data_IF_066682944519
#
_entry.id   IF_066682944519
#
_cell.length_a   1.000
_cell.length_b   1.000
_cell.length_c   1.000
_cell.angle_alpha   90.00
_cell.angle_beta   90.00
_cell.angle_gamma   90.00
#
_symmetry.space_group_name_H-M   'P 1'
#
loop_
_entity.id
_entity.type
_entity.pdbx_description
1 polymer ?
#
# COMPACT_ATOMS: atom_id res chain seq x y z
N UNK A 1 11.49 -14.73 -8.01
CA UNK A 1 12.25 -13.85 -6.91
C UNK A 1 12.37 -12.77 -6.86
N UNK A 2 13.85 -11.98 -7.29
CA UNK A 2 14.22 -10.43 -7.62
C UNK A 2 12.46 -9.48 -8.18
N UNK A 3 11.89 -9.82 -9.04
CA UNK A 3 10.72 -9.02 -9.51
C UNK A 3 9.71 -9.21 -8.80
N UNK A 4 9.51 -10.01 -7.77
CA UNK A 4 8.28 -10.08 -7.28
C UNK A 4 8.62 -9.10 -5.95
N UNK A 5 9.86 -9.19 -5.59
CA UNK A 5 10.27 -8.74 -4.23
C UNK A 5 10.54 -6.78 -5.09
N UNK A 6 10.42 -6.48 -5.88
CA UNK A 6 10.68 -5.26 -6.50
C UNK A 6 9.10 -5.01 -6.59
N UNK A 7 8.45 -5.73 -7.15
CA UNK A 7 6.93 -5.32 -7.13
C UNK A 7 6.03 -4.95 -5.96
N UNK A 8 6.78 -5.78 -5.12
CA UNK A 8 6.09 -5.83 -3.50
C UNK A 8 6.81 -4.26 -3.16
N UNK A 9 7.94 -4.26 -3.23
CA UNK A 9 8.30 -2.84 -2.65
C UNK A 9 7.48 -1.71 -3.22
N UNK A 10 7.48 -1.53 -4.74
CA UNK A 10 6.41 -0.78 -4.77
C UNK A 10 5.02 -0.63 -4.83
N UNK A 11 4.14 -1.38 -4.20
CA UNK A 11 3.05 -1.39 -3.47
C UNK A 11 3.16 -1.12 -2.24
N UNK A 12 4.89 -1.36 -1.34
CA UNK A 12 4.52 -0.67 0.24
C UNK A 12 4.85 0.30 0.11
N UNK A 13 5.41 1.27 -1.25
CA UNK A 13 5.61 2.43 -1.26
C UNK A 13 4.23 3.30 -1.36
N UNK A 14 3.27 2.78 -2.00
CA UNK A 14 2.40 3.54 -2.54
C UNK A 14 1.77 3.11 -1.40
N UNK A 15 1.62 2.67 -0.42
CA UNK A 15 0.56 1.71 0.84
C UNK A 15 1.15 3.04 1.97
N UNK A 16 2.89 3.09 1.88
CA UNK A 16 3.34 4.25 3.19
C UNK A 16 2.20 5.22 2.83
N UNK A 17 2.32 5.88 1.28
CA UNK A 17 2.03 7.13 1.09
C UNK A 17 0.06 7.34 1.61
N UNK A 18 -0.28 6.25 1.82
CA UNK A 18 -1.98 6.14 2.48
C UNK A 18 -2.36 6.69 3.81
N UNK A 19 -3.09 7.69 4.27
CA UNK A 19 -3.06 7.69 5.78
C UNK A 19 -3.11 6.70 6.98
N UNK A 20 -2.65 6.46 7.86
CA UNK A 20 -2.86 5.50 8.88
C UNK A 20 -2.74 4.06 8.42
N UNK A 21 -1.97 4.16 7.76
CA UNK A 21 -1.35 2.37 7.29
C UNK A 21 -0.30 2.05 7.96
N UNK A 22 0.62 3.08 8.25
CA UNK A 22 1.76 2.92 8.67
C UNK A 22 1.99 3.08 10.18
N UNK A 23 0.76 3.63 10.88
CA UNK A 23 -0.01 3.93 12.20
C UNK A 23 -0.13 2.71 12.55
N UNK A 24 -1.07 1.47 12.17
CA UNK A 24 -1.68 0.73 11.88
C UNK A 24 -0.70 -0.68 12.25
N UNK A 25 0.53 -0.54 11.15
CA UNK A 25 1.42 -1.49 11.91
C UNK A 25 2.33 -0.89 12.79
N UNK A 26 2.58 0.12 12.96
CA UNK A 26 3.32 0.84 14.22
C UNK A 26 2.69 -0.02 15.58
N UNK A 27 1.49 -0.05 15.82
CA UNK A 27 -0.19 -0.35 16.51
C UNK A 27 0.30 -1.71 16.66
N UNK A 28 0.27 -2.53 15.74
CA UNK A 28 0.53 -3.85 16.00
C UNK A 28 1.60 -4.54 16.22
N UNK A 29 2.94 -3.84 16.07
CA UNK A 29 4.26 -4.20 16.52
C UNK A 29 4.08 -3.54 17.71
N UNK A 30 3.61 -2.68 18.15
CA UNK A 30 3.83 -2.13 19.66
C UNK A 30 2.50 -3.46 20.59
N UNK A 31 1.68 -3.48 19.72
CA UNK A 31 0.63 -4.47 20.45
C UNK A 31 1.24 -5.99 20.78
N UNK A 32 2.21 -6.25 19.55
CA UNK A 32 2.45 -7.94 19.91
C UNK A 32 3.62 -7.74 21.24
N UNK A 33 4.58 -7.09 20.85
CA UNK A 33 5.40 -6.54 21.86
C UNK A 33 5.20 -6.12 23.36
N UNK A 34 4.12 -5.60 23.68
CA UNK A 34 3.68 -5.38 25.01
C UNK A 34 2.56 -6.00 25.81
N UNK A 35 1.97 -6.95 24.73
CA UNK A 35 0.63 -8.03 25.30
C UNK A 35 1.38 -9.26 25.32
N UNK A 36 2.70 -9.80 24.31
CA UNK A 36 3.30 -10.86 24.77
C UNK A 36 2.31 -11.61 23.46
N UNK A 37 2.52 -10.89 21.99
CA UNK A 37 2.46 -11.87 20.99
C UNK A 37 3.41 -11.87 20.75
N UNK A 38 3.35 -12.80 18.83
CA UNK A 38 4.73 -13.09 18.61
C UNK A 38 4.94 -11.82 17.12
N UNK A 39 6.35 -11.60 17.09
CA UNK A 39 6.54 -10.70 15.52
C UNK A 39 6.34 -11.69 14.14
N UNK A 40 6.33 -12.42 14.46
CA UNK A 40 5.76 -13.89 13.46
C UNK A 40 4.89 -13.58 12.92
N UNK A 41 3.56 -12.43 13.73
CA UNK A 41 2.45 -12.42 13.38
C UNK A 41 2.13 -10.86 13.03
N UNK A 42 3.46 -9.80 12.45
CA UNK A 42 3.32 -8.86 12.39
C UNK A 42 4.43 -8.87 10.52
N UNK A 43 5.41 -9.12 10.99
CA UNK A 43 6.18 -9.58 10.26
C UNK A 43 7.20 -10.77 9.36
N UNK A 44 7.48 -11.35 8.67
CA UNK A 44 8.28 -12.66 8.43
C UNK A 44 9.47 -12.47 8.17
N UNK A 45 10.24 -10.98 7.71
CA UNK A 45 11.91 -10.44 7.59
C UNK A 45 11.66 -9.15 7.39
N UNK A 46 12.73 -9.10 6.05
CA UNK A 46 13.48 -7.81 6.03
C UNK A 46 13.97 -7.74 3.99
N UNK A 47 13.22 -7.10 3.64
CA UNK A 47 13.79 -6.83 1.58
C UNK A 47 15.43 -6.30 1.90
N UNK A 48 15.99 -7.39 1.56
CA UNK A 48 17.58 -6.47 1.39
C UNK A 48 17.51 -5.84 0.30
N UNK A 49 17.97 -4.25 0.61
CA UNK A 49 18.19 -3.47 -0.68
C UNK A 49 19.44 -3.62 -1.39
N UNK A 50 20.33 -4.46 -0.75
CA UNK A 50 21.92 -5.29 -2.02
C UNK A 50 21.79 -6.71 -2.35
N UNK A 51 20.46 -7.54 -1.95
CA UNK A 51 20.49 -7.98 -2.73
C UNK A 51 20.30 -8.34 -4.28
N UNK A 52 20.29 -6.87 -4.66
CA UNK A 52 20.66 -5.96 -6.19
C UNK A 52 22.01 -6.05 -6.82
N UNK A 53 22.84 -6.03 -5.94
CA UNK A 53 23.89 -5.75 -6.44
C UNK A 53 25.07 -7.57 -5.70
N UNK A 54 25.20 -8.69 -6.45
CA UNK A 54 25.85 -9.73 -5.73
C UNK A 54 27.29 -8.83 -6.79
N UNK A 55 28.10 -9.20 -5.84
CA UNK A 55 29.50 -8.83 -6.87
C UNK A 55 29.42 -9.84 -7.72
N UNK A 56 30.47 -9.54 -9.22
CA UNK A 56 30.36 -10.35 -10.41
C UNK A 56 31.00 -11.87 -9.32
N UNK A 57 30.26 -12.52 -9.91
CA UNK A 57 30.71 -13.95 -9.17
C UNK A 57 32.08 -14.23 -9.23
N UNK A 58 32.97 -13.75 -8.55
CA UNK A 58 34.95 -14.38 -8.82
C UNK A 58 34.56 -15.97 -9.33
N UNK A 59 34.70 -15.82 -10.27
CA UNK A 59 35.06 -17.35 -11.08
C UNK A 59 35.83 -17.88 -10.59
N UNK A 60 35.13 -19.18 -9.93
CA UNK A 60 36.52 -19.88 -9.12
C UNK A 60 37.32 -20.92 -10.00
N UNK A 61 38.31 -20.80 -9.46
CA UNK A 61 39.63 -21.07 -10.23
C UNK A 61 39.27 -23.02 -10.65
N UNK A 62 39.67 -23.53 -11.72
CA UNK A 62 39.56 -24.73 -12.11
C UNK A 62 40.05 -25.53 -11.33
N UNK A 63 39.15 -26.18 -10.84
CA UNK A 63 39.70 -27.45 -9.88
C UNK A 63 40.02 -28.62 -10.92
N UNK A 64 41.23 -29.09 -10.68
CA UNK A 64 41.91 -30.09 -11.97
C UNK A 64 41.10 -31.78 -11.21
N UNK A 65 40.56 -32.36 -12.58
CA UNK A 65 40.10 -33.55 -12.15
C UNK A 65 41.09 -34.90 -11.59
N UNK A 66 41.37 -35.29 -10.40
CA UNK A 66 41.73 -36.44 -10.39
C UNK A 66 40.95 -37.71 -9.78
N UNK A 67 40.47 -38.33 -10.50
CA UNK A 67 39.95 -39.97 -10.37
C UNK A 67 40.99 -40.78 -9.50
N UNK A 68 40.47 -41.86 -8.97
CA UNK A 68 40.14 -43.01 -8.35
C UNK A 68 40.45 -43.76 -7.39
N UNK A 69 39.03 -44.81 -7.08
CA UNK A 69 38.89 -46.04 -6.48
C UNK A 69 39.50 -46.17 -5.44
N UNK A 70 37.82 -46.80 -4.63
CA UNK A 70 37.81 -48.60 -4.02
C UNK A 70 37.59 -48.62 -2.48
N UNK A 71 36.61 -48.87 -2.03
CA UNK A 71 36.62 -50.17 -0.86
C UNK A 71 36.96 -50.39 0.63
N UNK A 72 36.65 -50.38 1.58
CA UNK A 72 36.21 -51.56 2.10
C UNK A 72 35.20 -51.22 3.27
N UNK A 73 34.35 -52.57 3.75
CA UNK A 73 33.16 -52.48 4.78
C UNK A 73 33.66 -52.37 6.00
N UNK A 74 32.59 -52.73 7.11
CA UNK A 74 32.41 -53.44 8.12
C UNK A 74 32.47 -51.98 9.37
N UNK A 75 31.45 -51.75 10.27
CA UNK A 75 29.89 -52.69 10.91
C UNK A 75 29.60 -51.68 11.73
N UNK A 76 27.83 -51.92 12.05
CA UNK A 76 26.93 -51.54 13.24
C UNK A 76 27.35 -50.56 14.29
N UNK A 77 27.02 -49.82 14.44
CA UNK A 77 26.58 -49.29 15.85
C UNK A 77 25.28 -48.56 16.00
N UNK A 78 23.75 -48.85 16.38
CA UNK A 78 22.92 -48.52 16.21
C UNK A 78 22.95 -46.82 17.38
N UNK A 79 22.41 -45.84 16.64
CA UNK A 79 21.77 -44.70 17.49
C UNK A 79 20.41 -44.15 16.79
N UNK A 80 19.53 -44.89 17.40
CA UNK A 80 18.15 -43.88 18.07
C UNK A 80 18.07 -42.20 17.17
N UNK A 81 17.21 -42.95 16.20
CA UNK A 81 16.44 -41.53 15.30
C UNK A 81 15.44 -41.26 16.11
N UNK A 82 16.15 -39.76 16.75
CA UNK A 82 15.22 -38.75 17.13
C UNK A 82 15.25 -37.10 16.80
N UNK A 83 15.78 -37.35 15.34
CA UNK A 83 15.45 -36.03 14.30
C UNK A 83 14.18 -35.51 14.75
N UNK A 84 14.22 -34.78 15.74
CA UNK A 84 13.42 -33.64 16.31
C UNK A 84 14.03 -32.78 15.64
N UNK A 85 13.69 -32.53 14.10
CA UNK A 85 13.94 -30.98 13.48
C UNK A 85 12.85 -30.37 14.09
N UNK A 86 12.82 -29.84 15.08
CA UNK A 86 12.16 -28.72 15.41
C UNK A 86 12.85 -27.91 14.33
N UNK A 87 12.25 -27.50 13.33
CA UNK A 87 12.75 -26.26 12.46
C UNK A 87 12.78 -25.19 13.45
N UNK A 88 13.53 -25.00 13.89
CA UNK A 88 13.49 -23.49 15.27
C UNK A 88 13.17 -22.49 13.84
N UNK A 89 12.21 -22.13 14.64
CA UNK A 89 11.15 -20.77 13.84
C UNK A 89 11.88 -19.69 14.39
N UNK A 90 12.88 -19.63 13.79
CA UNK A 90 13.99 -18.15 13.80
C UNK A 90 12.74 -16.97 13.63
N UNK A 91 12.06 -16.75 14.25
CA UNK A 91 11.55 -15.77 14.10
C UNK A 91 12.11 -14.14 13.52
N UNK A 92 11.74 -12.86 13.30
CA UNK A 92 12.02 -11.81 13.23
C UNK A 92 13.39 -11.63 14.50
N UNK A 93 14.48 -10.90 14.37
CA UNK A 93 15.44 -11.03 15.27
C UNK A 93 14.62 -9.61 15.68
N UNK A 94 14.36 -9.74 17.08
CA UNK A 94 13.91 -8.57 17.87
C UNK A 94 14.20 -7.54 18.15
N UNK A 95 15.78 -7.46 18.40
CA UNK A 95 16.79 -6.51 18.37
C UNK A 95 16.73 -5.23 16.79
N UNK A 96 16.92 -6.26 15.61
CA UNK A 96 16.68 -5.81 14.47
C UNK A 96 15.43 -4.98 13.99
N UNK A 97 13.41 -5.96 14.51
CA UNK A 97 12.70 -5.33 14.80
C UNK A 97 12.58 -4.00 15.20
N UNK A 98 13.07 -3.97 16.31
CA UNK A 98 13.25 -3.09 17.73
C UNK A 98 13.66 -1.52 16.96
N UNK A 99 14.85 -1.89 16.14
CA UNK A 99 15.53 -0.81 15.44
C UNK A 99 14.96 -0.07 14.17
N UNK A 100 14.56 -1.03 13.43
CA UNK A 100 13.65 -0.39 12.33
C UNK A 100 12.36 -0.05 12.42
N UNK A 101 11.85 -0.69 12.99
CA UNK A 101 10.26 -0.11 13.79
C UNK A 101 10.50 0.85 14.61
N UNK A 102 11.49 1.09 15.75
CA UNK A 102 11.76 2.46 15.96
C UNK A 102 12.53 3.84 15.01
N UNK A 103 12.87 3.53 13.83
CA UNK A 103 13.26 4.30 12.99
C UNK A 103 12.19 5.03 12.16
N UNK A 104 10.87 3.86 12.37
CA UNK A 104 9.65 4.16 10.97
C UNK A 104 8.72 5.01 12.36
N UNK A 105 9.16 4.54 13.40
CA UNK A 105 7.93 5.41 14.68
C UNK A 105 8.51 6.89 14.70
N UNK A 106 10.03 7.70 14.97
CA UNK A 106 10.16 8.59 14.67
C UNK A 106 10.26 9.14 13.82
N UNK A 107 10.51 8.42 12.56
CA UNK A 107 9.80 9.82 11.12
C UNK A 107 8.79 9.56 11.07
N UNK A 108 7.60 8.40 11.52
CA UNK A 108 6.42 9.47 11.10
C UNK A 108 5.60 10.38 12.05
N UNK A 109 6.58 10.50 13.03
CA UNK A 109 6.05 11.59 14.31
C UNK A 109 6.59 12.79 13.31
N UNK A 110 7.71 13.00 12.58
CA UNK A 110 8.19 14.00 12.02
C UNK A 110 7.45 14.29 11.01
N UNK A 111 6.96 13.45 10.20
CA UNK A 111 6.09 13.46 9.21
C UNK A 111 5.18 14.22 9.35
N UNK A 112 4.32 13.50 10.37
CA UNK A 112 2.94 14.09 11.23
C UNK A 112 3.03 15.54 11.37
N UNK A 113 4.42 15.99 11.92
CA UNK A 113 4.74 17.30 12.58
C UNK A 113 4.77 17.68 10.99
N UNK A 114 5.28 17.68 10.07
CA UNK A 114 5.60 18.46 8.97
C UNK A 114 3.95 18.67 8.56
N UNK A 115 3.02 17.14 8.08
CA UNK A 115 1.71 17.22 7.51
C UNK A 115 1.34 18.39 8.61
N UNK A 116 0.97 18.58 9.52
CA UNK A 116 0.24 19.28 10.37
C UNK A 116 0.45 20.68 10.09
N UNK A 117 2.29 21.22 9.56
CA UNK A 117 2.81 22.40 9.41
C UNK A 117 2.42 22.97 8.66
N UNK A 118 2.85 22.64 7.14
CA UNK A 118 3.03 22.60 5.89
C UNK A 118 2.09 22.43 4.89
N UNK A 119 0.97 20.99 5.61
CA UNK A 119 0.30 20.80 4.30
C UNK A 119 0.43 19.64 4.05
N UNK A 120 0.29 18.70 3.13
CA UNK A 120 0.25 17.25 2.55
C UNK A 120 1.20 17.90 0.90
N UNK A 121 0.25 19.02 0.82
CA UNK A 121 1.12 19.26 -1.07
C UNK A 121 2.51 19.95 -1.08
N UNK A 122 2.88 20.47 0.21
CA UNK A 122 4.24 20.61 0.25
C UNK A 122 5.77 20.30 0.27
N UNK A 123 6.74 20.86 -0.27
CA UNK A 123 7.64 20.36 -0.67
C UNK A 123 8.54 19.24 0.52
N UNK A 124 8.46 19.93 1.87
CA UNK A 124 8.61 19.34 3.14
C UNK A 124 8.69 18.24 3.46
N UNK A 125 6.69 18.56 3.28
CA UNK A 125 5.88 17.26 3.82
C UNK A 125 6.10 16.09 2.52
N UNK A 126 6.06 16.63 1.59
CA UNK A 126 6.44 15.46 0.44
C UNK A 126 7.99 14.72 0.83
N UNK A 127 9.04 15.68 1.27
CA UNK A 127 10.14 14.57 1.77
C UNK A 127 9.89 13.84 2.86
N UNK A 128 9.32 14.21 3.81
CA UNK A 128 9.24 13.13 4.97
C UNK A 128 8.60 12.64 4.66
N UNK A 129 7.46 12.20 3.98
CA UNK A 129 6.57 11.39 3.22
C UNK A 129 7.27 10.30 2.50
N UNK A 130 8.75 10.46 1.75
CA UNK A 130 9.28 9.68 1.15
C UNK A 130 10.12 9.25 2.09
N UNK A 131 10.84 10.08 2.84
CA UNK A 131 11.73 9.44 3.90
C UNK A 131 11.07 8.16 4.62
N UNK A 132 9.54 8.41 5.14
CA UNK A 132 9.11 7.51 5.75
C UNK A 132 8.11 5.55 5.02
N UNK A 133 8.17 6.32 3.69
CA UNK A 133 8.48 5.29 2.66
C UNK A 133 9.46 4.43 2.62
N UNK A 134 10.47 5.15 2.59
CA UNK A 134 12.23 4.49 2.33
C UNK A 134 12.10 3.37 3.83
N UNK A 135 11.69 4.08 5.45
CA UNK A 135 11.86 3.01 5.98
C UNK A 135 11.14 1.95 5.77
N UNK A 136 10.05 2.26 5.76
CA UNK A 136 9.01 1.36 5.84
C UNK A 136 9.35 0.07 4.55
N UNK A 137 9.03 0.27 3.26
CA UNK A 137 9.08 -0.83 2.10
C UNK A 137 10.16 -1.69 2.43
N UNK A 138 11.14 -1.85 3.08
CA UNK A 138 11.91 -2.71 3.81
C UNK A 138 10.98 -4.19 4.20
N UNK A 139 10.20 -3.96 5.38
CA UNK A 139 9.87 -4.46 6.19
C UNK A 139 8.30 -5.21 5.18
N UNK A 140 9.12 -6.96 5.61
CA UNK A 140 8.52 -7.85 4.74
C UNK A 140 7.24 -8.17 5.63
N UNK A 141 6.20 -7.75 5.57
CA UNK A 141 4.92 -8.23 6.63
C UNK A 141 4.11 -9.41 6.24
N UNK A 142 3.79 -10.18 6.95
CA UNK A 142 2.81 -11.51 7.05
C UNK A 142 1.50 -10.85 5.63
N UNK A 143 1.33 -12.15 5.31
CA UNK A 143 0.53 -11.75 4.27
C UNK A 143 -0.87 -11.17 4.81
N UNK A 144 -1.38 -11.71 6.34
CA UNK A 144 -2.47 -11.06 6.49
C UNK A 144 -2.35 -9.42 6.66
N UNK A 145 -1.41 -9.44 7.35
CA UNK A 145 -1.14 -7.26 7.68
C UNK A 145 -1.05 -6.94 6.27
N UNK A 146 -0.62 -7.08 5.10
CA UNK A 146 0.34 -7.29 3.87
C UNK A 146 -1.26 -6.37 3.44
N UNK A 147 -2.39 -7.72 3.22
CA UNK A 147 -3.83 -7.68 2.78
C UNK A 147 -4.56 -6.29 3.30
N UNK A 148 -4.34 -6.72 4.97
CA UNK A 148 -5.27 -5.61 5.64
C UNK A 148 -5.07 -4.19 5.20
N UNK A 149 -3.87 -4.21 4.63
CA UNK A 149 -3.30 -2.34 4.45
C UNK A 149 -3.77 -2.25 2.88
N UNK A 150 -3.40 -3.62 1.73
CA UNK A 150 -4.31 -3.37 0.47
C UNK A 150 -5.53 -2.99 0.23
N UNK A 151 -6.15 -3.88 1.33
CA UNK A 151 -7.90 -3.48 1.75
C UNK A 151 -8.09 -1.86 1.69
N UNK A 152 -7.30 -1.74 2.56
CA UNK A 152 -7.66 -0.15 3.39
C UNK A 152 -7.40 1.08 2.26
N UNK A 153 -6.65 0.92 1.51
CA UNK A 153 -6.50 1.61 0.31
C UNK A 153 -7.43 0.95 -0.74
N UNK A 154 -7.72 -0.07 -0.63
CA UNK A 154 -8.72 0.07 -1.99
C UNK A 154 -10.20 0.19 -1.88
N UNK A 155 -10.71 -0.11 -0.40
CA UNK A 155 -11.94 0.20 0.16
C UNK A 155 -12.08 1.91 0.01
N UNK A 156 -10.96 2.89 0.46
CA UNK A 156 -10.88 4.23 -0.26
C UNK A 156 -11.70 4.64 -1.57
N UNK A 157 -10.62 3.88 -2.60
CA UNK A 157 -10.92 3.95 -3.74
C UNK A 157 -12.76 3.45 -4.19
N UNK A 158 -13.01 2.49 -3.79
CA UNK A 158 -14.16 1.91 -4.30
C UNK A 158 -15.33 2.89 -3.76
N UNK A 159 -15.30 3.08 -2.02
CA UNK A 159 -16.26 4.02 -1.74
C UNK A 159 -16.34 4.96 -2.67
N UNK A 160 -15.02 5.84 -3.27
CA UNK A 160 -15.40 7.15 -3.95
C UNK A 160 -16.01 6.95 -5.43
N UNK A 161 -15.47 5.46 -6.28
CA UNK A 161 -15.56 4.75 -7.66
C UNK A 161 -17.14 4.91 -7.12
N UNK A 162 -18.01 4.73 -5.97
CA UNK A 162 -19.39 4.32 -5.58
C UNK A 162 -19.92 5.51 -5.93
N UNK A 163 -19.54 7.00 -5.41
CA UNK A 163 -20.02 7.92 -5.26
C UNK A 163 -19.77 8.84 -6.89
N UNK A 164 -18.61 8.56 -7.86
CA UNK A 164 -18.82 8.78 -8.65
C UNK A 164 -19.99 8.24 -10.08
N UNK A 165 -19.90 6.70 -9.82
CA UNK A 165 -20.69 5.90 -10.58
C UNK A 165 -22.41 6.74 -10.16
N UNK A 166 -22.57 6.64 -8.67
CA UNK A 166 -24.37 7.24 -8.65
C UNK A 166 -23.87 8.75 -9.11
N UNK A 167 -23.16 9.23 -9.24
CA UNK A 167 -23.14 10.81 -9.87
C UNK A 167 -23.67 10.60 -11.20
N UNK A 168 -22.91 9.74 -11.90
CA UNK A 168 -22.74 9.66 -13.56
C UNK A 168 -24.59 9.10 -13.22
N UNK A 169 -24.62 8.61 -12.30
CA UNK A 169 -26.11 8.10 -13.00
C UNK A 169 -27.25 8.77 -12.65
N UNK A 170 -27.52 9.99 -11.61
CA UNK A 170 -28.21 11.29 -11.42
C UNK A 170 -28.32 11.71 -12.87
N UNK A 171 -26.99 12.33 -13.26
CA UNK A 171 -26.99 13.03 -14.45
C UNK A 171 -27.42 12.61 -16.14
N UNK A 172 -26.50 10.82 -15.73
CA UNK A 172 -27.08 11.11 -17.47
C UNK A 172 -28.37 10.21 -17.07
N UNK A 173 -28.76 9.49 -16.69
CA UNK A 173 -29.77 8.38 -16.43
C UNK A 173 -30.61 9.12 -16.40
N UNK A 174 -31.14 9.74 -15.27
CA UNK A 174 -32.17 9.96 -14.71
C UNK A 174 -32.40 12.21 -15.12
N UNK A 175 -30.75 12.53 -15.20
CA UNK A 175 -31.65 14.32 -16.13
C UNK A 175 -31.66 14.11 -17.71
N UNK A 176 -31.20 13.00 -17.92
CA UNK A 176 -30.80 12.91 -19.68
C UNK A 176 -29.95 13.30 -20.19
N UNK A 177 -28.73 13.98 -19.14
CA UNK A 177 -27.42 14.42 -19.90
C UNK A 177 -26.53 13.66 -20.55
N UNK A 178 -26.40 14.11 -21.87
CA UNK A 178 -25.41 13.29 -22.99
C UNK A 178 -23.65 12.84 -21.98
N UNK A 179 -23.86 11.46 -21.94
CA UNK A 179 -22.50 11.12 -21.19
C UNK A 179 -21.62 11.56 -21.58
N UNK A 180 -21.53 12.24 -23.14
CA UNK A 180 -19.94 13.15 -23.90
C UNK A 180 -20.09 14.11 -22.59
N UNK A 181 -21.22 15.23 -22.28
CA UNK A 181 -21.19 16.22 -21.06
C UNK A 181 -20.56 15.77 -20.10
N UNK A 182 -21.11 14.93 -19.66
CA UNK A 182 -20.44 14.77 -17.95
C UNK A 182 -19.47 14.06 -18.05
N UNK A 183 -19.03 13.34 -18.96
CA UNK A 183 -16.93 13.14 -18.71
C UNK A 183 -16.34 14.33 -19.06
N UNK A 184 -17.01 14.93 -20.21
CA UNK A 184 -16.33 16.73 -20.08
C UNK A 184 -16.29 17.55 -19.01
N UNK A 185 -17.44 17.50 -18.51
CA UNK A 185 -17.77 18.18 -16.97
C UNK A 185 -17.67 18.19 -15.55
N UNK A 186 -17.91 16.81 -15.73
CA UNK A 186 -17.62 16.33 -13.70
C UNK A 186 -16.08 16.30 -13.60
N UNK A 187 -15.16 16.12 -14.17
CA UNK A 187 -13.66 15.81 -13.28
C UNK A 187 -13.49 17.18 -13.22
N UNK A 188 -13.05 17.14 -12.05
CA UNK A 188 -12.42 18.87 -11.16
C UNK A 188 -13.70 19.32 -10.37
N UNK A 189 -14.95 18.48 -10.54
CA UNK A 189 -16.27 19.46 -9.83
C UNK A 189 -16.63 17.85 -8.92
N UNK A 190 -15.79 16.62 -8.44
CA UNK A 190 -16.15 16.12 -7.77
C UNK A 190 -16.67 16.35 -6.21
N UNK A 191 -15.68 17.39 -5.52
CA UNK A 191 -16.43 17.74 -4.08
C UNK A 191 -16.77 19.05 -4.32
N UNK A 192 -17.10 19.70 -5.59
CA UNK A 192 -17.70 21.50 -5.66
C UNK A 192 -19.15 20.69 -5.88
N UNK A 193 -19.73 21.35 -4.44
CA UNK A 193 -21.42 21.48 -4.11
C UNK A 193 -22.08 22.32 -5.12
N UNK A 194 -20.94 23.32 -5.91
CA UNK A 194 -21.75 24.22 -6.23
C UNK A 194 -21.91 23.89 -8.03
N UNK A 195 -21.01 22.80 -8.49
CA UNK A 195 -21.13 22.74 -9.89
C UNK A 195 -22.92 22.69 -10.54
N UNK A 196 -23.20 21.75 -9.67
CA UNK A 196 -24.82 21.26 -9.48
C UNK A 196 -26.07 22.08 -10.00
N UNK A 197 -25.53 23.48 -9.16
CA UNK A 197 -26.26 24.50 -9.01
C UNK A 197 -26.07 24.91 -10.19
N UNK A 198 -24.80 25.47 -11.06
CA UNK A 198 -24.63 26.15 -12.30
C UNK A 198 -25.09 25.30 -13.37
N UNK A 199 -25.39 23.90 -13.49
CA UNK A 199 -25.47 23.20 -14.22
C UNK A 199 -26.96 23.61 -14.28
N UNK A 200 -27.95 23.20 -12.98
CA UNK A 200 -29.60 23.20 -12.79
C UNK A 200 -30.01 25.00 -13.50
N UNK A 201 -29.06 26.17 -13.43
CA UNK A 201 -29.52 27.43 -13.69
C UNK A 201 -28.92 28.05 -15.28
N UNK A 202 -28.63 26.62 -15.82
CA UNK A 202 -27.92 27.03 -17.42
C UNK A 202 -29.00 26.41 -18.33
N UNK A 203 -28.65 27.09 -19.06
CA UNK A 203 -29.65 26.94 -20.71
C UNK A 203 -29.49 25.60 -21.07
N UNK A 204 -28.97 24.69 -20.71
CA UNK A 204 -28.96 22.84 -21.36
C UNK A 204 -29.92 22.18 -21.24
N UNK A 205 -30.62 21.27 -21.91
CA UNK A 205 -31.78 20.98 -22.23
C UNK A 205 -32.49 19.64 -21.09
N UNK A 206 -30.98 19.94 -20.09
CA UNK A 206 -31.35 18.61 -18.93
C UNK A 206 -31.05 19.77 -17.89
N UNK A 207 -30.97 20.67 -17.72
CA UNK A 207 -30.65 21.86 -16.37
C UNK A 207 -31.82 21.63 -15.77
N UNK A 208 -33.48 21.79 -15.95
CA UNK A 208 -34.22 21.60 -14.39
C UNK A 208 -34.43 20.66 -14.20
N UNK A 209 -33.96 19.37 -14.97
CA UNK A 209 -34.06 17.80 -14.56
C UNK A 209 -32.83 17.61 -13.50
N UNK A 210 -31.40 18.48 -13.91
CA UNK A 210 -30.44 18.29 -13.18
C UNK A 210 -30.87 18.79 -11.53
N UNK A 211 -31.56 20.14 -11.11
CA UNK A 211 -32.46 20.96 -10.32
C UNK A 211 -33.03 20.22 -9.78
N UNK A 212 -33.75 19.04 -10.00
CA UNK A 212 -34.77 18.02 -9.86
C UNK A 212 -33.79 17.09 -8.71
N UNK A 213 -32.63 16.40 -9.18
CA UNK A 213 -31.72 15.77 -8.72
C UNK A 213 -30.37 16.33 -7.95
N UNK A 214 -30.60 17.18 -8.02
CA UNK A 214 -29.47 18.27 -7.37
C UNK A 214 -29.04 18.24 -6.02
N UNK A 215 -30.22 17.78 -5.50
CA UNK A 215 -30.26 17.34 -3.52
C UNK A 215 -29.12 15.90 -3.39
N UNK A 216 -29.71 14.91 -4.51
CA UNK A 216 -29.22 13.98 -4.64
C UNK A 216 -27.36 13.73 -4.81
N UNK A 217 -27.29 14.57 -5.86
CA UNK A 217 -25.93 14.97 -6.18
C UNK A 217 -25.20 15.59 -5.66
N UNK A 218 -25.53 16.64 -4.41
CA UNK A 218 -25.11 17.09 -3.17
C UNK A 218 -24.52 16.30 -2.23
N UNK A 219 -25.90 15.59 -2.01
CA UNK A 219 -25.14 14.46 -0.87
C UNK A 219 -23.96 13.28 -1.05
N UNK A 220 -23.94 12.95 -2.55
CA UNK A 220 -22.88 12.10 -3.12
C UNK A 220 -21.23 12.58 -2.87
N UNK A 221 -21.55 14.48 -3.21
CA UNK A 221 -20.15 15.35 -2.84
C UNK A 221 -19.97 15.48 -1.61
N UNK A 222 -20.69 15.31 -0.72
CA UNK A 222 -20.80 15.43 0.67
C UNK A 222 -20.19 14.13 1.18
N UNK A 223 -20.25 12.99 0.51
CA UNK A 223 -20.07 11.77 1.02
C UNK A 223 -18.17 12.02 0.65
N UNK A 224 -17.89 11.96 -0.85
CA UNK A 224 -16.81 12.29 -1.25
C UNK A 224 -15.27 13.59 -0.23
N UNK A 225 -16.02 14.79 0.10
CA UNK A 225 -15.57 15.66 1.03
C UNK A 225 -15.60 15.15 2.27
N UNK A 226 -16.51 13.67 2.59
CA UNK A 226 -16.31 13.28 4.35
C UNK A 226 -14.86 12.46 3.53
N UNK A 227 -14.45 11.61 2.63
CA UNK A 227 -13.75 11.04 2.48
C UNK A 227 -12.56 11.67 2.26
N UNK A 228 -12.42 13.08 2.06
CA UNK A 228 -11.34 13.58 1.73
C UNK A 228 -10.80 14.01 3.18
N UNK A 229 -11.94 14.17 4.02
CA UNK A 229 -12.09 14.79 5.28
C UNK A 229 -11.32 13.63 6.36
N UNK A 230 -11.56 12.58 5.99
CA UNK A 230 -11.36 11.25 7.20
C UNK A 230 -10.01 10.70 6.19
N UNK A 231 -9.56 10.38 5.07
CA UNK A 231 -8.39 10.61 4.52
C UNK A 231 -7.22 11.30 4.81
N UNK A 232 -7.37 12.96 4.53
CA UNK A 232 -6.72 13.38 4.62
C UNK A 232 -6.00 13.87 3.58
N UNK A 233 -7.32 13.19 2.24
CA UNK A 233 -6.38 13.40 0.82
C UNK A 233 -7.18 13.48 0.09
N UNK A 234 -6.68 14.52 -1.46
CA UNK A 234 -7.68 14.82 -2.24
C UNK A 234 -8.22 13.67 -3.10
N UNK A 235 -9.17 13.32 -4.18
CA UNK A 235 -10.13 12.46 -5.09
C UNK A 235 -8.92 12.17 -5.59
N UNK A 236 -7.88 13.17 -6.25
CA UNK A 236 -6.93 12.59 -7.19
C UNK A 236 -5.69 12.41 -6.70
N UNK A 237 -5.16 11.93 -5.38
CA UNK A 237 -4.39 11.56 -4.81
C UNK A 237 -4.67 9.98 -3.95
N UNK A 238 -5.96 9.70 -4.17
CA UNK A 238 -6.62 8.75 -3.56
C UNK A 238 -6.64 7.83 -4.69
N UNK A 239 -6.73 8.20 -6.13
CA UNK A 239 -6.69 7.57 -7.31
C UNK A 239 -4.89 7.16 -7.28
N UNK A 240 -4.21 8.14 -7.84
CA UNK A 240 -3.05 7.82 -7.73
C UNK A 240 -2.57 6.95 -6.78
N UNK A 241 -2.36 7.06 -5.91
CA UNK A 241 -1.69 5.85 -4.77
C UNK A 241 -2.44 4.67 -5.21
N UNK A 242 -3.90 4.16 -5.17
CA UNK A 242 -4.26 3.00 -5.77
C UNK A 242 -3.67 3.00 -6.85
N UNK A 243 -3.45 3.73 -8.34
CA UNK A 243 -2.94 3.53 -9.73
C UNK A 243 -1.46 2.87 -9.59
N UNK A 244 -0.59 3.38 -8.25
CA UNK A 244 0.70 3.51 -8.31
C UNK A 244 0.52 1.75 -7.26
N UNK A 245 -0.01 1.30 -6.70
CA UNK A 245 -0.49 -0.08 -5.80
C UNK A 245 -0.90 -0.67 -6.75
N UNK A 246 -1.64 -0.83 -7.68
CA UNK A 246 -2.06 -1.67 -9.04
C UNK A 246 -0.89 -1.85 -9.82
N UNK A 247 -0.28 -1.01 -10.28
CA UNK A 247 1.09 -1.00 -11.00
C UNK A 247 2.24 -2.05 -10.51
N UNK A 248 2.33 -1.93 -8.93
CA UNK A 248 3.12 -2.63 -8.24
C UNK A 248 2.69 -4.13 -7.95
N UNK A 249 1.51 -4.01 -7.93
CA UNK A 249 1.24 -5.49 -8.16
C UNK A 249 0.65 -6.81 -9.22
N UNK A 250 0.52 -5.75 -10.40
CA UNK A 250 0.79 -6.02 -11.74
C UNK A 250 2.17 -6.76 -12.04
N UNK A 251 2.92 -5.65 -11.40
CA UNK A 251 4.36 -6.29 -11.71
C UNK A 251 5.12 -7.61 -10.72
N UNK A 252 4.71 -7.73 -9.40
CA UNK A 252 4.79 -8.87 -8.87
C UNK A 252 4.01 -9.99 -9.21
N UNK A 253 2.75 -9.86 -10.01
CA UNK A 253 2.24 -11.07 -10.12
C UNK A 253 2.92 -11.61 -11.31
N UNK A 254 3.29 -10.68 -12.38
CA UNK A 254 3.89 -11.00 -13.34
C UNK A 254 5.15 -11.35 -13.35
N UNK A 255 5.61 -11.33 -12.28
CA UNK A 255 7.19 -11.93 -12.33
C UNK A 255 7.45 -13.36 -11.72
#
# INVERSE_FOLDING_TARGET
AKRIEEGIREVMSAIAHFPGTVDHILSEYTRVTTEGGRLSDVLSGYIDPDDGIAPPAEVPPPVEAKAAKTDDETDDDEAESSDDEEEAESGPDPVIAAQRFGAVADQMEITRKALKKHGRNNKAAIAELLALAELFMPIKLVPKQFEGLVERVRGALDRLRQQERAIMQLCVRDARMPRADFLRQFPGNEVDESWSDALAKGKSKYAEAIGRVQPDIIRCQQKLIALETETGLTIAEIKDINRRMSIGEAKARRA
#
